data_IF_098710549132
#
_entry.id   IF_098710549132
#
_cell.length_a   1.000
_cell.length_b   1.000
_cell.length_c   1.000
_cell.angle_alpha   90.00
_cell.angle_beta   90.00
_cell.angle_gamma   90.00
#
_symmetry.space_group_name_H-M   'P 1'
#
loop_
_entity.id
_entity.type
_entity.pdbx_description
1 polymer ?
#
# COMPACT_ATOMS: atom_id res chain seq x y z
N UNK A 1 -43.29 -10.38 -1.22
CA UNK A 1 -44.19 -10.42 0.17
C UNK A 1 -45.77 -10.47 -1.10
N UNK A 2 -46.42 -11.57 -0.07
CA UNK A 2 -47.93 -12.18 0.01
C UNK A 2 -48.81 -11.91 1.04
N UNK A 3 -50.03 -12.08 1.03
CA UNK A 3 -50.67 -11.83 1.92
C UNK A 3 -50.76 -12.95 3.25
N UNK A 4 -49.39 -13.21 2.89
CA UNK A 4 -48.68 -14.34 4.58
C UNK A 4 -47.96 -12.98 4.99
N UNK A 5 -47.45 -12.09 4.64
CA UNK A 5 -46.45 -11.52 4.84
C UNK A 5 -44.73 -11.41 4.07
N UNK A 6 -43.99 -11.37 4.57
CA UNK A 6 -42.20 -11.44 4.14
C UNK A 6 -42.27 -12.74 4.03
N UNK A 7 -41.65 -13.09 3.12
CA UNK A 7 -41.29 -14.53 2.42
C UNK A 7 -39.88 -14.69 2.14
N UNK A 8 -39.22 -13.63 1.30
CA UNK A 8 -37.35 -14.17 1.48
C UNK A 8 -36.86 -12.37 1.50
N UNK A 9 -36.19 -12.19 2.21
CA UNK A 9 -35.19 -11.05 2.12
C UNK A 9 -33.93 -11.07 2.16
N UNK A 10 -33.31 -10.18 1.02
CA UNK A 10 -31.66 -10.66 0.35
C UNK A 10 -31.34 -9.23 0.79
N UNK A 11 -29.74 -9.35 1.19
CA UNK A 11 -29.10 -8.32 1.29
C UNK A 11 -28.18 -8.53 1.04
N UNK A 12 -27.40 -7.70 -0.06
CA UNK A 12 -25.65 -7.64 0.11
C UNK A 12 -25.17 -6.84 1.13
N UNK A 13 -24.23 -7.59 1.77
CA UNK A 13 -23.34 -7.41 2.83
C UNK A 13 -21.88 -6.67 2.16
N UNK A 14 -21.78 -7.48 0.81
CA UNK A 14 -20.39 -6.65 0.22
C UNK A 14 -20.97 -7.64 -1.26
N UNK A 15 -19.44 -7.02 -2.23
CA UNK A 15 -19.46 -7.59 -3.33
C UNK A 15 -19.91 -9.36 -3.78
N UNK A 16 -19.22 -9.88 -2.62
CA UNK A 16 -19.01 -11.30 -2.12
C UNK A 16 -19.82 -12.22 -1.79
N UNK A 17 -20.76 -11.57 -0.85
CA UNK A 17 -21.43 -12.13 0.54
C UNK A 17 -22.70 -11.60 1.02
N UNK A 18 -23.81 -11.99 0.33
CA UNK A 18 -25.11 -12.00 0.31
C UNK A 18 -26.12 -12.53 1.33
N UNK A 19 -26.99 -11.89 2.89
CA UNK A 19 -27.61 -12.24 3.75
C UNK A 19 -28.62 -12.88 3.06
N UNK A 20 -29.05 -13.83 3.23
CA UNK A 20 -30.48 -14.18 3.09
C UNK A 20 -31.63 -14.69 3.82
N UNK A 21 -32.38 -14.37 3.96
CA UNK A 21 -33.51 -14.73 4.81
C UNK A 21 -35.10 -15.17 4.46
N UNK A 22 -35.05 -16.52 4.66
CA UNK A 22 -36.27 -16.74 4.38
C UNK A 22 -37.41 -17.51 5.20
N UNK A 23 -38.49 -17.33 4.92
CA UNK A 23 -39.56 -17.90 5.66
C UNK A 23 -39.64 -19.01 6.04
N UNK A 24 -39.55 -20.17 6.90
CA UNK A 24 -39.73 -21.99 7.24
C UNK A 24 -41.16 -21.72 8.29
N UNK A 25 -42.12 -21.92 7.86
CA UNK A 25 -43.55 -22.19 8.29
C UNK A 25 -43.52 -20.82 9.04
N UNK A 26 -43.97 -20.54 10.37
CA UNK A 26 -43.81 -19.38 10.88
C UNK A 26 -42.36 -19.16 11.82
N UNK A 27 -41.33 -19.72 11.52
CA UNK A 27 -40.16 -19.27 12.05
C UNK A 27 -39.42 -18.09 10.36
N UNK A 28 -37.98 -18.02 10.45
CA UNK A 28 -37.06 -17.58 9.50
C UNK A 28 -35.78 -18.18 10.07
N UNK A 29 -35.29 -18.57 8.50
CA UNK A 29 -33.90 -19.33 8.19
C UNK A 29 -33.26 -18.42 7.73
N UNK A 30 -31.90 -17.90 8.19
CA UNK A 30 -30.83 -17.04 8.35
C UNK A 30 -29.82 -17.74 7.37
N UNK A 31 -29.51 -17.20 6.25
CA UNK A 31 -28.07 -17.84 5.91
C UNK A 31 -27.15 -16.60 5.16
N UNK A 32 -26.27 -17.08 4.84
CA UNK A 32 -25.05 -16.40 4.24
C UNK A 32 -24.16 -17.30 2.62
N UNK A 33 -24.78 -16.27 1.74
CA UNK A 33 -24.17 -17.13 0.28
C UNK A 33 -22.98 -15.80 0.19
N UNK A 34 -21.73 -17.06 0.24
CA UNK A 34 -20.71 -16.75 -0.25
C UNK A 34 -20.53 -16.88 -1.68
N UNK A 35 -19.81 -15.81 -2.55
CA UNK A 35 -19.71 -16.54 -3.94
C UNK A 35 -18.23 -16.27 -4.08
N UNK A 36 -17.61 -17.18 -4.57
CA UNK A 36 -16.26 -16.99 -4.85
C UNK A 36 -15.17 -16.47 -6.32
N UNK A 37 -15.02 -15.35 -5.68
CA UNK A 37 -14.46 -14.72 -7.63
C UNK A 37 -12.99 -15.25 -7.83
N UNK A 38 -13.14 -15.31 -9.21
CA UNK A 38 -11.69 -15.35 -9.83
C UNK A 38 -10.61 -14.46 -9.53
N UNK A 39 -9.56 -15.26 -10.27
CA UNK A 39 -8.41 -14.40 -9.81
C UNK A 39 -7.62 -14.45 -10.96
N UNK A 40 -7.53 -13.57 -11.56
CA UNK A 40 -6.52 -13.47 -12.79
C UNK A 40 -4.76 -12.70 -12.73
N UNK A 41 -3.97 -13.71 -12.98
CA UNK A 41 -2.78 -12.98 -13.32
C UNK A 41 -2.46 -12.16 -14.35
N UNK A 42 -1.88 -10.86 -13.78
CA UNK A 42 -1.57 -9.92 -15.22
C UNK A 42 -0.48 -8.79 -14.55
N UNK A 43 0.12 -8.21 -15.28
CA UNK A 43 0.85 -7.86 -15.83
C UNK A 43 1.64 -6.19 -16.22
N UNK A 44 1.90 -5.46 -15.43
CA UNK A 44 1.94 -4.54 -16.31
C UNK A 44 3.60 -3.77 -16.26
N UNK A 45 4.12 -2.65 -16.84
CA UNK A 45 5.26 -2.26 -17.22
C UNK A 45 5.63 -0.28 -17.53
N UNK A 46 6.05 0.24 -16.79
CA UNK A 46 6.39 1.45 -17.33
C UNK A 46 7.57 2.31 -16.85
N UNK A 47 8.25 3.00 -17.94
CA UNK A 47 9.06 4.09 -17.63
C UNK A 47 8.70 5.12 -16.56
N UNK A 48 9.02 5.50 -16.21
CA UNK A 48 8.54 6.68 -15.30
C UNK A 48 9.19 8.13 -15.94
N UNK A 49 8.49 9.11 -16.67
CA UNK A 49 8.95 10.11 -17.00
C UNK A 49 8.96 11.70 -15.97
N UNK A 50 7.58 11.67 -14.90
CA UNK A 50 7.62 12.34 -13.53
C UNK A 50 7.69 11.95 -12.65
N UNK A 51 6.56 10.68 -11.95
CA UNK A 51 6.58 10.52 -10.82
C UNK A 51 5.99 8.94 -11.32
N UNK A 52 6.45 8.01 -10.53
CA UNK A 52 5.48 6.85 -10.39
C UNK A 52 4.47 6.72 -9.92
N UNK A 53 3.30 7.42 -9.45
CA UNK A 53 1.70 7.65 -9.68
C UNK A 53 1.56 7.61 -11.07
N UNK A 54 1.88 8.68 -11.92
CA UNK A 54 1.67 9.25 -12.96
C UNK A 54 2.24 7.77 -14.34
N UNK A 55 2.91 7.04 -14.00
CA UNK A 55 3.41 6.33 -14.71
C UNK A 55 2.78 4.93 -14.56
N UNK A 56 2.27 4.68 -13.09
CA UNK A 56 1.46 3.77 -13.41
C UNK A 56 0.28 3.61 -13.71
N UNK A 57 -0.65 4.26 -13.09
CA UNK A 57 -1.64 5.17 -13.90
C UNK A 57 -1.76 5.16 -15.71
N UNK A 58 -0.87 5.66 -16.04
CA UNK A 58 -0.64 5.25 -17.42
C UNK A 58 -0.90 3.89 -18.11
N UNK A 59 0.39 3.27 -17.21
CA UNK A 59 -0.33 1.09 -17.32
C UNK A 59 -1.05 0.93 -16.89
N UNK A 60 -2.74 1.94 -16.61
CA UNK A 60 -3.68 0.86 -16.27
C UNK A 60 -3.76 1.03 -14.68
N UNK A 61 -2.53 0.95 -14.06
CA UNK A 61 -2.90 0.50 -12.48
C UNK A 61 -3.33 0.89 -11.36
N UNK A 62 -4.45 0.34 -10.60
CA UNK A 62 -4.92 0.96 -9.65
C UNK A 62 -4.12 1.89 -8.51
N UNK A 63 -4.92 2.90 -7.94
CA UNK A 63 -4.11 3.54 -6.85
C UNK A 63 -3.65 2.65 -5.90
N UNK A 64 -4.72 1.33 -5.14
CA UNK A 64 -4.01 0.29 -4.56
C UNK A 64 -2.71 -0.25 -4.85
N UNK A 65 -2.82 -0.93 -6.46
CA UNK A 65 -1.58 -1.43 -6.27
C UNK A 65 -0.31 -0.15 -6.64
N UNK A 66 -0.06 0.82 -7.07
CA UNK A 66 0.84 1.85 -7.09
C UNK A 66 1.17 1.86 -5.58
N UNK A 67 0.24 2.04 -4.65
CA UNK A 67 0.68 2.41 -3.26
C UNK A 67 1.27 1.25 -2.95
N UNK A 68 0.75 0.01 -3.15
CA UNK A 68 1.48 -1.11 -2.54
C UNK A 68 2.71 -1.56 -3.03
N UNK A 69 2.78 -0.80 -4.44
CA UNK A 69 4.27 -1.00 -4.94
C UNK A 69 5.82 0.22 -4.65
N UNK A 70 4.64 0.80 -4.03
CA UNK A 70 5.50 1.90 -3.16
C UNK A 70 5.89 1.45 -2.03
N UNK A 71 4.98 0.80 -1.26
CA UNK A 71 5.25 0.05 0.01
C UNK A 71 6.37 -1.08 0.39
N UNK A 72 6.34 -1.83 -0.92
CA UNK A 72 7.37 -3.18 -0.72
C UNK A 72 8.33 -2.28 -1.20
N UNK A 73 8.56 -1.64 -2.09
CA UNK A 73 10.23 -0.66 -2.59
C UNK A 73 10.08 0.50 -1.50
N UNK A 74 9.81 1.04 -0.48
CA UNK A 74 9.65 2.21 0.00
C UNK A 74 11.09 1.94 1.04
N UNK A 75 10.98 1.13 1.44
CA UNK A 75 12.35 0.46 2.60
C UNK A 75 13.90 0.69 1.85
N UNK A 76 13.82 0.67 0.69
CA UNK A 76 15.19 0.62 -0.04
C UNK A 76 14.96 2.31 -1.18
N UNK A 77 13.62 2.73 -1.75
CA UNK A 77 14.11 3.84 -1.97
C UNK A 77 13.26 5.34 -1.56
N UNK A 78 13.76 6.63 -1.71
CA UNK A 78 12.34 7.33 -1.45
C UNK A 78 12.34 7.72 -2.42
N UNK A 79 10.70 7.50 -2.38
CA UNK A 79 9.71 7.81 -4.28
C UNK A 79 9.74 9.59 -3.98
N UNK A 80 10.06 9.85 -2.80
CA UNK A 80 9.49 11.85 -3.21
C UNK A 80 10.86 12.28 -3.51
N UNK A 81 12.01 11.54 -3.41
CA UNK A 81 13.43 12.46 -3.37
C UNK A 81 13.93 11.83 -4.48
N UNK A 82 14.40 10.24 -4.74
CA UNK A 82 15.15 9.74 -5.26
C UNK A 82 15.07 8.81 -6.78
N UNK A 83 13.30 9.50 -7.29
CA UNK A 83 12.73 8.90 -8.68
C UNK A 83 13.65 9.69 -9.52
N UNK A 84 13.51 9.12 -10.69
CA UNK A 84 14.48 9.74 -11.63
C UNK A 84 13.53 9.31 -13.08
N UNK A 85 13.43 10.67 -13.55
CA UNK A 85 12.89 10.24 -15.47
C UNK A 85 14.07 8.95 -16.06
N UNK A 86 13.07 8.12 -16.64
CA UNK A 86 14.21 6.94 -17.19
C UNK A 86 14.14 5.54 -15.72
N UNK A 87 13.74 6.11 -14.89
CA UNK A 87 13.49 4.83 -14.05
C UNK A 87 12.38 3.78 -14.50
N UNK A 88 12.45 2.69 -14.15
CA UNK A 88 11.41 1.90 -14.79
C UNK A 88 10.93 0.42 -13.33
N UNK A 89 9.46 0.44 -13.70
CA UNK A 89 8.97 -0.86 -12.61
C UNK A 89 8.22 -1.77 -13.77
N UNK A 90 7.57 -3.06 -12.91
CA UNK A 90 7.46 -4.11 -13.69
C UNK A 90 6.80 -4.73 -12.44
N UNK A 91 5.42 -5.16 -12.69
CA UNK A 91 4.72 -5.72 -11.25
C UNK A 91 3.59 -6.77 -11.57
N UNK A 92 3.67 -7.41 -11.71
CA UNK A 92 3.35 -8.59 -11.50
C UNK A 92 1.68 -9.14 -10.50
N UNK A 93 0.70 -8.67 -10.87
CA UNK A 93 -0.10 -8.43 -9.32
C UNK A 93 -1.65 -9.15 -9.92
N UNK A 94 -3.03 -9.65 -9.16
CA UNK A 94 -3.89 -10.70 -9.28
C UNK A 94 -4.90 -9.33 -9.85
N UNK A 95 -6.17 -9.54 -10.48
CA UNK A 95 -6.96 -9.33 -10.95
C UNK A 95 -8.31 -10.00 -10.24
N UNK A 96 -8.95 -9.31 -9.84
CA UNK A 96 -10.37 -10.06 -9.28
C UNK A 96 -11.78 -10.18 -10.24
N UNK A 97 -12.46 -11.20 -10.40
CA UNK A 97 -13.47 -11.11 -11.54
C UNK A 97 -14.58 -11.72 -10.58
N UNK A 98 -15.68 -11.16 -10.82
CA UNK A 98 -17.12 -11.78 -10.19
C UNK A 98 -17.65 -11.67 -11.87
N UNK A 99 -18.04 -13.36 -12.01
CA UNK A 99 -18.95 -13.33 -13.45
C UNK A 99 -18.38 -12.64 -14.55
N UNK A 100 -17.16 -12.34 -14.76
CA UNK A 100 -16.41 -11.81 -15.55
C UNK A 100 -16.59 -10.66 -15.94
N UNK A 101 -17.05 -9.91 -14.43
CA UNK A 101 -16.71 -8.40 -14.16
C UNK A 101 -15.72 -8.13 -13.56
N UNK A 102 -14.88 -7.38 -13.63
CA UNK A 102 -13.54 -6.80 -13.34
C UNK A 102 -13.99 -6.19 -11.60
N UNK A 103 -14.18 -6.67 -10.30
CA UNK A 103 -14.37 -6.30 -9.03
C UNK A 103 -13.52 -5.35 -8.31
N UNK A 104 -12.03 -5.86 -8.89
CA UNK A 104 -11.53 -5.40 -7.74
C UNK A 104 -9.95 -6.36 -8.13
N UNK A 105 -8.83 -5.60 -7.14
CA UNK A 105 -7.23 -5.92 -7.39
C UNK A 105 -6.75 -6.75 -6.17
N UNK A 106 -6.06 -8.11 -6.00
CA UNK A 106 -5.64 -8.39 -5.42
C UNK A 106 -3.97 -8.02 -5.25
N UNK A 107 -3.18 -9.05 -4.33
CA UNK A 107 -1.92 -8.97 -4.07
C UNK A 107 -1.09 -8.51 -4.81
N UNK A 108 0.34 -7.84 -4.91
CA UNK A 108 1.20 -7.88 -5.70
C UNK A 108 1.70 -8.83 -5.76
N UNK A 109 2.08 -10.12 -6.80
CA UNK A 109 2.53 -11.16 -6.57
C UNK A 109 4.58 -11.30 -6.77
N UNK A 110 4.70 -10.41 -7.73
CA UNK A 110 6.20 -9.69 -8.29
C UNK A 110 6.09 -8.74 -8.29
N UNK A 111 7.08 -8.14 -8.09
CA UNK A 111 7.42 -6.45 -8.76
C UNK A 111 9.17 -6.33 -8.71
N UNK A 112 9.54 -5.64 -9.59
CA UNK A 112 11.15 -5.33 -10.22
C UNK A 112 10.84 -3.20 -10.42
N UNK A 113 11.81 -3.13 -9.87
CA UNK A 113 12.06 -1.91 -9.88
C UNK A 113 13.41 -1.31 -9.89
N UNK A 114 13.69 -0.39 -11.60
CA UNK A 114 14.92 0.37 -11.42
C UNK A 114 14.99 1.24 -11.57
N UNK A 115 15.79 1.41 -10.21
CA UNK A 115 16.02 2.93 -9.94
C UNK A 115 17.10 3.41 -10.50
N UNK A 116 17.60 4.02 -11.13
CA UNK A 116 19.34 4.89 -11.25
C UNK A 116 19.79 4.19 -11.21
N UNK A 117 19.91 3.03 -12.59
CA UNK A 117 20.41 2.27 -12.62
C UNK A 117 20.43 0.65 -11.56
N UNK A 118 19.95 1.21 -10.30
CA UNK A 118 19.92 0.02 -9.22
C UNK A 118 18.45 -0.96 -9.67
N UNK A 119 19.03 -2.33 -9.41
CA UNK A 119 17.52 -3.07 -9.52
C UNK A 119 17.14 -3.66 -8.40
N UNK A 120 16.17 -3.51 -7.82
CA UNK A 120 15.58 -4.10 -6.72
C UNK A 120 14.44 -5.14 -7.16
N UNK A 121 14.29 -6.35 -6.42
CA UNK A 121 13.26 -6.88 -6.78
C UNK A 121 12.56 -7.54 -5.40
N UNK A 122 11.31 -8.21 -5.70
CA UNK A 122 10.77 -8.51 -4.55
C UNK A 122 9.63 -9.65 -4.79
N UNK A 123 9.32 -10.68 -4.36
CA UNK A 123 8.37 -11.70 -4.59
C UNK A 123 7.67 -11.59 -3.26
N UNK A 124 6.34 -11.99 -3.51
CA UNK A 124 5.37 -12.27 -2.09
C UNK A 124 5.26 -13.89 -1.76
N UNK A 125 5.51 -14.20 -0.49
CA UNK A 125 5.93 -15.21 -0.25
C UNK A 125 5.13 -15.56 1.29
N UNK A 126 4.51 -16.49 1.70
CA UNK A 126 4.07 -16.52 2.95
C UNK A 126 5.16 -17.87 3.55
N UNK A 127 5.40 -17.88 4.41
CA UNK A 127 6.18 -19.00 5.61
C UNK A 127 5.41 -19.64 6.02
N UNK A 128 6.53 -20.86 7.04
CA UNK A 128 5.74 -21.79 7.30
C UNK A 128 4.99 -21.47 8.34
N UNK A 129 5.10 -19.89 9.19
CA UNK A 129 4.33 -19.38 10.42
C UNK A 129 2.66 -19.30 9.52
N UNK A 130 2.56 -19.10 8.83
CA UNK A 130 1.53 -18.54 7.77
C UNK A 130 1.68 -17.05 7.90
N UNK A 131 2.73 -16.19 7.89
CA UNK A 131 2.96 -14.37 7.61
C UNK A 131 3.31 -14.40 6.56
N UNK A 132 3.11 -13.91 5.72
CA UNK A 132 2.77 -13.53 4.09
C UNK A 132 3.51 -11.88 4.29
N UNK A 133 4.52 -12.24 3.62
CA UNK A 133 5.47 -10.14 3.11
C UNK A 133 6.17 -10.62 1.80
N UNK A 134 6.65 -9.86 1.57
CA UNK A 134 7.77 -9.32 0.63
C UNK A 134 8.90 -9.70 0.75
N UNK A 135 9.74 -10.26 0.12
CA UNK A 135 11.37 -11.04 0.20
C UNK A 135 11.79 -10.88 -0.90
N UNK A 136 13.48 -10.29 -1.16
CA UNK A 136 14.02 -10.48 -2.42
C UNK A 136 14.57 -11.56 -2.71
N UNK A 137 15.03 -11.62 -4.18
CA UNK A 137 15.39 -13.48 -4.50
C UNK A 137 16.45 -13.95 -3.51
N UNK A 138 17.15 -13.23 -3.11
CA UNK A 138 18.04 -13.90 -2.24
C UNK A 138 17.47 -14.16 -0.59
N UNK A 139 16.16 -14.23 -0.49
CA UNK A 139 15.50 -14.15 0.54
C UNK A 139 15.59 -13.41 1.49
N UNK A 140 16.09 -12.17 1.69
CA UNK A 140 16.12 -11.20 2.51
C UNK A 140 14.80 -10.69 2.38
N UNK A 141 13.94 -10.00 3.90
CA UNK A 141 12.88 -9.28 3.50
C UNK A 141 12.97 -8.04 3.39
N UNK A 142 11.75 -7.78 2.41
CA UNK A 142 11.99 -6.46 2.08
C UNK A 142 11.76 -5.45 2.99
N UNK A 143 11.21 -5.50 4.16
CA UNK A 143 11.26 -4.78 5.11
C UNK A 143 12.88 -5.08 5.80
N UNK A 144 13.01 -3.27 5.85
CA UNK A 144 14.33 -3.30 6.92
C UNK A 144 13.85 -3.06 8.33
N UNK A 145 14.99 -2.73 9.01
CA UNK A 145 14.98 -2.27 10.36
C UNK A 145 14.54 -1.19 10.51
N UNK A 146 14.73 -0.08 9.75
CA UNK A 146 14.45 0.98 9.75
C UNK A 146 13.45 1.82 8.09
N UNK A 147 12.65 2.36 8.76
CA UNK A 147 11.53 2.81 7.20
C UNK A 147 12.53 3.99 6.90
N UNK A 148 12.74 4.33 5.62
CA UNK A 148 13.88 5.11 5.11
C UNK A 148 12.93 6.46 4.98
N UNK A 149 11.46 6.77 4.77
CA UNK A 149 10.74 8.14 4.89
C UNK A 149 9.90 7.70 5.97
N UNK A 150 9.46 8.51 7.12
CA UNK A 150 8.67 8.64 8.11
C UNK A 150 7.28 9.12 7.32
N UNK A 151 7.05 9.89 6.66
CA UNK A 151 6.29 11.02 5.78
C UNK A 151 6.66 10.52 4.57
N UNK A 152 5.35 9.86 3.69
CA UNK A 152 5.54 9.79 2.14
C UNK A 152 4.88 10.60 1.89
N UNK A 153 5.97 10.93 0.43
CA UNK A 153 5.60 11.97 -0.29
C UNK A 153 5.53 13.13 -0.06
N UNK A 154 6.58 13.70 1.09
CA UNK A 154 6.55 14.77 1.45
C UNK A 154 8.21 14.96 0.75
N UNK A 155 8.74 16.71 1.61
CA UNK A 155 9.46 17.27 0.99
C UNK A 155 10.45 17.61 1.95
N UNK A 156 11.87 17.27 1.74
CA UNK A 156 12.70 17.63 3.11
C UNK A 156 12.82 18.91 3.13
N UNK A 157 12.37 19.91 3.97
CA UNK A 157 12.46 21.29 4.53
C UNK A 157 14.11 21.39 5.02
N UNK A 158 14.40 20.78 5.85
CA UNK A 158 16.00 20.63 6.22
C UNK A 158 16.48 19.01 6.47
N UNK A 159 18.02 19.57 6.08
CA UNK A 159 18.73 18.10 6.04
C UNK A 159 19.23 18.21 7.88
N UNK A 160 19.80 17.12 8.02
CA UNK A 160 20.68 17.35 8.72
C UNK A 160 22.17 18.01 9.12
N UNK A 161 22.75 18.59 9.84
CA UNK A 161 23.90 18.98 9.58
C UNK A 161 24.66 19.63 10.89
N UNK A 162 25.74 19.14 11.13
CA UNK A 162 26.59 19.68 12.34
C UNK A 162 26.73 21.01 12.68
N UNK A 163 26.66 21.94 11.42
CA UNK A 163 26.83 23.52 11.59
C UNK A 163 25.89 24.15 10.88
N UNK A 164 24.69 24.56 11.18
CA UNK A 164 23.92 25.82 9.79
C UNK A 164 23.81 27.06 10.82
N UNK A 165 23.60 28.23 10.14
CA UNK A 165 23.31 29.41 10.76
C UNK A 165 21.80 29.45 11.00
N UNK A 166 21.10 29.60 12.55
CA UNK A 166 19.84 29.63 12.53
C UNK A 166 18.75 30.58 12.34
N UNK A 167 18.23 30.55 11.37
CA UNK A 167 17.28 31.47 10.69
C UNK A 167 16.88 32.16 11.44
N UNK A 168 16.52 32.35 12.76
CA UNK A 168 15.90 33.60 13.61
C UNK A 168 17.28 34.06 14.32
N UNK A 169 17.96 32.95 15.43
CA UNK A 169 19.12 33.59 15.89
C UNK A 169 19.97 34.08 15.40
N UNK A 170 20.81 33.68 14.34
CA UNK A 170 21.59 34.01 13.12
C UNK A 170 23.34 33.57 14.04
N UNK A 171 22.99 32.15 15.11
CA UNK A 171 24.09 31.68 15.60
C UNK A 171 24.38 30.33 14.88
N UNK A 172 25.73 29.87 15.03
CA UNK A 172 25.47 28.59 13.87
C UNK A 172 25.06 27.05 15.56
N UNK A 173 23.96 26.57 14.73
CA UNK A 173 23.95 25.46 16.01
C UNK A 173 23.41 24.08 14.55
N UNK A 174 24.25 23.00 15.46
CA UNK A 174 23.60 21.61 14.84
C UNK A 174 22.06 21.65 14.48
N UNK A 175 21.58 21.07 13.52
CA UNK A 175 20.30 20.48 13.53
C UNK A 175 20.64 18.88 13.26
N UNK A 176 20.72 18.30 14.20
CA UNK A 176 20.59 16.49 14.23
C UNK A 176 19.55 15.81 14.22
N UNK A 177 18.98 16.56 12.90
CA UNK A 177 17.56 15.62 12.48
C UNK A 177 17.19 16.09 11.13
N UNK A 178 16.17 15.46 10.20
CA UNK A 178 15.38 15.55 9.17
C UNK A 178 13.88 16.59 9.18
N UNK A 179 13.84 17.66 8.91
CA UNK A 179 12.56 17.57 9.04
C UNK A 179 11.65 17.56 7.71
N UNK A 180 10.29 17.25 7.53
CA UNK A 180 9.78 16.74 6.83
C UNK A 180 8.82 17.75 6.15
N UNK A 181 8.65 18.65 5.57
CA UNK A 181 7.53 19.73 5.09
C UNK A 181 6.38 18.64 4.39
N UNK A 182 5.04 18.45 5.21
CA UNK A 182 3.76 18.03 4.20
C UNK A 182 2.67 18.79 4.63
N UNK A 183 1.59 18.76 3.93
CA UNK A 183 0.24 19.20 4.00
C UNK A 183 0.19 18.46 5.90
N UNK A 184 -1.66 19.47 6.19
CA UNK A 184 -1.75 19.22 6.98
C UNK A 184 -2.93 17.85 7.11
N UNK A 185 -2.64 16.79 8.49
CA UNK A 185 -3.38 15.91 8.17
C UNK A 185 -2.41 14.44 7.30
N UNK A 186 -1.19 14.61 6.49
CA UNK A 186 -0.67 13.65 6.00
C UNK A 186 -0.26 12.43 7.47
N UNK A 187 -0.33 11.37 7.26
CA UNK A 187 -0.02 10.59 8.11
C UNK A 187 1.20 10.45 8.03
N UNK A 188 1.76 10.51 9.53
CA UNK A 188 3.21 10.37 10.05
C UNK A 188 3.20 8.35 10.23
N UNK A 189 4.38 7.89 10.22
CA UNK A 189 4.59 6.33 10.34
C UNK A 189 6.25 6.75 11.77
N UNK A 190 5.46 5.42 12.31
CA UNK A 190 7.15 4.98 13.28
C UNK A 190 7.91 4.81 12.13
N UNK A 191 9.27 5.00 12.22
CA UNK A 191 10.59 4.46 11.04
C UNK A 191 10.95 2.79 11.87
N UNK A 192 10.43 2.63 12.79
CA UNK A 192 10.41 0.78 13.10
C UNK A 192 9.83 0.68 14.37
N UNK A 193 9.52 -0.98 14.85
CA UNK A 193 9.18 -0.83 16.21
C UNK A 193 9.14 -0.55 17.39
N UNK A 194 8.71 -0.32 17.91
CA UNK A 194 9.18 0.73 19.64
C UNK A 194 7.83 0.56 20.21
N UNK A 195 8.29 0.95 21.38
CA UNK A 195 7.46 1.07 22.68
C UNK A 195 7.25 2.94 22.84
N UNK A 196 6.31 2.72 22.76
CA UNK A 196 5.66 4.86 23.20
C UNK A 196 5.98 4.70 24.79
N UNK A 197 7.23 5.45 25.12
CA UNK A 197 7.51 6.00 26.46
C UNK A 197 6.80 7.05 27.10
N UNK A 198 6.51 8.01 25.81
CA UNK A 198 5.89 9.09 26.34
C UNK A 198 4.76 9.49 25.40
N UNK A 199 3.41 10.14 26.10
CA UNK A 199 2.64 10.94 25.42
C UNK A 199 1.86 12.66 25.85
N UNK A 200 2.02 13.27 25.45
CA UNK A 200 2.00 14.77 25.63
C UNK A 200 2.24 15.47 24.55
N UNK A 201 1.54 16.91 24.42
CA UNK A 201 2.57 18.06 24.35
C UNK A 201 3.65 18.45 25.30
N UNK A 202 4.96 18.80 24.57
CA UNK A 202 6.21 19.50 25.14
C UNK A 202 6.18 20.72 24.64
#
# INVERSE_FOLDING_TARGET
>A
DDEQGLLKLSYPIDKLSTLEVNRNGDDFEISTTHRTPERHEVSASATIESSLFMAGHNAGLSDTVIMELAGIFGWDIDFALEIRKGDQFTVLYEEIYLDGEHIDNGNILAAEFINQCKRYQAVRYTDAGGRTDYYALNGESMRKTFLRTPVEFSRISSRFSNGRKHPVLNTIRAHKGVDYAASSGTPIKSTANGKIIHIGKK
#
